data_IF_587054208864
#
_entry.id   IF_587054208864
#
_cell.length_a   1.000
_cell.length_b   1.000
_cell.length_c   1.000
_cell.angle_alpha   90.00
_cell.angle_beta   90.00
_cell.angle_gamma   90.00
#
_symmetry.space_group_name_H-M   'P 1'
#
loop_
_entity.id
_entity.type
_entity.pdbx_description
1 polymer ?
#
# COMPACT_ATOMS: atom_id res chain seq x y z
N UNK A 1 49.76 1.05 15.66
CA UNK A 1 48.82 2.69 15.44
C UNK A 1 48.41 2.41 13.94
N UNK A 2 47.00 1.95 13.53
CA UNK A 2 45.79 2.85 14.42
C UNK A 2 44.33 2.25 14.12
N UNK A 3 44.26 2.19 15.68
CA UNK A 3 43.30 1.53 15.78
C UNK A 3 41.93 2.78 15.93
N UNK A 4 41.58 3.11 14.46
CA UNK A 4 40.68 4.23 14.32
C UNK A 4 39.44 3.75 12.77
N UNK A 5 39.72 2.10 12.67
CA UNK A 5 38.50 2.31 11.62
C UNK A 5 37.47 2.09 12.58
N UNK A 6 36.64 3.04 12.30
CA UNK A 6 35.25 3.34 13.32
C UNK A 6 34.41 2.05 13.44
N UNK A 7 34.23 2.03 14.78
CA UNK A 7 33.67 1.16 15.72
C UNK A 7 32.43 1.95 16.10
N UNK A 8 31.75 2.29 14.36
CA UNK A 8 30.56 2.43 14.19
C UNK A 8 29.30 1.38 14.44
N UNK A 9 29.03 0.89 15.52
CA UNK A 9 28.14 -0.20 15.93
C UNK A 9 27.91 -1.26 14.60
N UNK A 10 28.42 -2.41 15.36
CA UNK A 10 28.08 -3.01 14.56
C UNK A 10 26.62 -4.06 15.03
N UNK A 11 25.53 -3.02 14.65
CA UNK A 11 24.69 -2.98 15.12
C UNK A 11 23.71 -4.37 14.24
N UNK A 12 23.29 -5.32 15.19
CA UNK A 12 23.03 -6.71 14.32
C UNK A 12 22.01 -6.52 13.00
N UNK A 13 22.35 -6.58 11.96
CA UNK A 13 21.84 -5.82 10.97
C UNK A 13 19.66 -6.98 11.14
N UNK A 14 19.56 -7.86 11.90
CA UNK A 14 18.07 -8.44 12.23
C UNK A 14 17.88 -7.10 13.46
N UNK A 15 17.99 -7.04 14.09
CA UNK A 15 17.77 -5.95 14.90
C UNK A 15 17.51 -4.78 14.58
N UNK A 16 18.36 -4.54 13.46
CA UNK A 16 17.99 -3.27 12.63
C UNK A 16 16.92 -3.02 11.72
N UNK A 17 16.85 -4.48 10.86
CA UNK A 17 15.85 -4.40 10.08
C UNK A 17 13.87 -4.66 11.29
N UNK A 18 14.88 -5.25 12.48
CA UNK A 18 12.92 -5.17 12.98
C UNK A 18 12.45 -3.85 13.44
N UNK A 19 13.56 -2.92 13.83
CA UNK A 19 13.55 -1.60 14.52
C UNK A 19 13.34 -0.66 13.29
N UNK A 20 13.89 -0.90 11.97
CA UNK A 20 13.37 0.14 11.17
C UNK A 20 12.30 0.50 10.96
N UNK A 21 12.17 1.96 10.92
CA UNK A 21 11.30 3.03 10.92
C UNK A 21 11.27 4.19 9.41
N UNK A 22 10.49 4.54 8.86
CA UNK A 22 10.19 5.30 7.95
C UNK A 22 9.99 6.39 8.60
N UNK A 23 11.49 7.23 8.43
CA UNK A 23 12.01 8.67 8.76
C UNK A 23 11.58 9.83 7.45
N UNK A 24 11.74 9.52 6.34
CA UNK A 24 12.39 10.09 5.08
C UNK A 24 11.11 9.97 4.10
N UNK A 25 11.42 9.98 3.10
CA UNK A 25 10.53 9.24 2.14
C UNK A 25 10.31 8.01 2.42
N UNK A 26 9.57 7.19 1.26
CA UNK A 26 8.95 5.78 1.38
C UNK A 26 10.14 5.03 0.63
N UNK A 27 10.54 5.89 -0.22
CA UNK A 27 11.57 5.61 -1.40
C UNK A 27 12.70 5.41 -0.69
N UNK A 28 13.54 5.78 0.27
CA UNK A 28 14.80 5.59 1.22
C UNK A 28 14.32 4.50 2.36
N UNK A 29 13.36 4.73 2.68
CA UNK A 29 12.78 3.72 3.72
C UNK A 29 12.63 2.24 2.80
N UNK A 30 12.48 1.82 2.08
CA UNK A 30 12.59 0.87 0.89
C UNK A 30 13.54 0.48 0.32
N UNK A 31 14.69 1.14 0.10
CA UNK A 31 15.86 0.90 -0.07
C UNK A 31 16.61 0.28 0.72
N UNK A 32 16.59 1.25 2.33
CA UNK A 32 17.12 0.10 3.66
C UNK A 32 16.39 -0.48 4.03
N UNK A 33 15.41 -0.85 3.61
CA UNK A 33 14.60 -2.50 3.99
C UNK A 33 15.46 -3.73 2.97
N UNK A 34 15.34 -2.79 1.86
CA UNK A 34 15.75 -4.06 0.63
C UNK A 34 17.02 -4.79 1.31
N UNK A 35 18.25 -3.13 1.50
CA UNK A 35 19.36 -3.84 1.45
C UNK A 35 19.54 -4.54 2.84
N UNK A 36 18.95 -5.04 3.93
CA UNK A 36 18.87 -4.99 5.26
C UNK A 36 18.33 -6.79 5.20
N UNK A 37 17.24 -6.83 4.04
CA UNK A 37 16.87 -8.37 3.66
C UNK A 37 17.80 -9.21 3.17
N UNK A 38 19.00 -8.38 2.06
CA UNK A 38 19.80 -9.02 1.25
C UNK A 38 20.96 -10.14 2.27
N UNK A 39 20.98 -9.23 3.73
CA UNK A 39 21.88 -9.40 4.54
C UNK A 39 21.33 -10.34 5.84
N UNK A 40 20.00 -10.31 5.85
CA UNK A 40 19.05 -11.10 6.96
C UNK A 40 18.27 -12.21 6.07
N UNK A 41 19.02 -13.39 6.19
CA UNK A 41 17.96 -14.23 5.84
C UNK A 41 17.43 -15.36 6.97
N UNK A 42 16.44 -16.43 6.17
CA UNK A 42 15.82 -17.09 6.83
C UNK A 42 14.24 -16.25 7.62
N UNK A 43 13.89 -15.47 7.08
CA UNK A 43 13.17 -14.77 7.18
C UNK A 43 11.66 -15.05 6.45
N UNK A 44 10.40 -15.51 6.40
CA UNK A 44 9.55 -15.37 5.77
C UNK A 44 8.68 -14.18 5.24
N UNK A 45 8.26 -14.58 4.31
CA UNK A 45 7.73 -13.56 3.77
C UNK A 45 6.89 -12.61 4.33
N UNK A 46 5.90 -13.31 4.92
CA UNK A 46 4.81 -12.81 5.82
C UNK A 46 5.39 -11.99 6.74
N UNK A 47 6.17 -12.65 7.50
CA UNK A 47 7.08 -11.90 8.72
C UNK A 47 7.50 -10.27 7.99
N UNK A 48 8.49 -10.58 7.39
CA UNK A 48 8.99 -9.03 6.33
C UNK A 48 7.96 -8.42 6.22
N UNK A 49 6.47 -8.73 5.43
CA UNK A 49 5.52 -7.92 5.24
C UNK A 49 5.37 -7.26 6.44
N UNK A 50 4.82 -8.02 7.61
CA UNK A 50 4.26 -7.28 8.53
C UNK A 50 5.47 -6.26 9.60
N UNK A 51 6.72 -6.74 9.31
CA UNK A 51 7.74 -5.91 9.64
C UNK A 51 7.48 -4.24 8.89
N UNK A 52 7.52 -4.73 7.37
CA UNK A 52 7.42 -3.43 7.08
C UNK A 52 6.56 -2.65 6.99
N UNK A 53 5.14 -3.00 7.53
CA UNK A 53 4.08 -2.45 7.54
C UNK A 53 4.09 -1.58 8.62
N UNK A 54 4.73 -2.58 9.81
CA UNK A 54 4.95 -1.96 11.16
C UNK A 54 6.03 -0.76 11.49
N UNK A 55 6.85 -0.84 10.35
CA UNK A 55 8.05 0.49 9.89
C UNK A 55 7.12 1.83 9.08
N UNK A 56 6.19 1.92 8.56
CA UNK A 56 6.47 2.76 7.98
C UNK A 56 5.41 3.96 8.74
N UNK A 57 5.37 4.89 7.89
CA UNK A 57 4.38 5.88 8.94
C UNK A 57 2.52 5.80 9.16
N UNK A 58 2.14 6.07 10.21
CA UNK A 58 1.15 6.49 10.23
C UNK A 58 -0.27 6.34 8.61
N UNK A 59 -0.38 7.42 8.35
CA UNK A 59 -0.77 7.89 6.70
C UNK A 59 -0.44 6.64 6.15
N UNK A 60 0.69 5.85 5.89
CA UNK A 60 0.70 5.02 4.74
C UNK A 60 -0.18 3.89 5.36
N UNK A 61 -0.47 3.39 6.85
CA UNK A 61 -1.04 2.23 6.84
C UNK A 61 -2.43 2.30 6.38
N UNK A 62 -3.23 3.26 6.27
CA UNK A 62 -4.62 3.35 5.76
C UNK A 62 -4.25 3.22 4.17
N UNK A 63 -3.24 3.55 3.46
CA UNK A 63 -2.95 3.15 2.11
C UNK A 63 -2.94 1.68 2.05
N UNK A 64 -2.53 0.83 2.88
CA UNK A 64 -2.02 -0.40 3.00
C UNK A 64 -3.03 -1.26 3.14
N UNK A 65 -4.50 -0.48 4.24
CA UNK A 65 -5.48 -1.21 4.68
C UNK A 65 -6.35 -1.18 3.63
N UNK A 66 -6.65 0.30 2.71
CA UNK A 66 -7.43 -0.02 0.96
C UNK A 66 -7.32 -0.42 0.39
N UNK A 67 -5.88 -0.90 -0.17
CA UNK A 67 -5.20 -0.93 -1.02
C UNK A 67 -4.80 -3.06 -1.08
N UNK A 68 -5.19 -3.17 0.20
CA UNK A 68 -4.45 -4.49 0.46
C UNK A 68 -3.82 -5.79 -0.56
N UNK A 69 -2.36 -4.94 -0.81
CA UNK A 69 -1.72 -5.52 -1.30
C UNK A 69 -1.32 -6.91 -0.80
N UNK A 70 -0.38 -7.73 -1.66
CA UNK A 70 -0.08 -8.68 -1.48
C UNK A 70 1.52 -9.38 -1.98
N UNK A 71 2.38 -9.69 -1.18
CA UNK A 71 3.49 -9.82 -1.53
C UNK A 71 4.33 -8.60 -1.09
N UNK A 72 5.91 -8.44 -0.85
CA UNK A 72 6.67 -7.35 -0.45
C UNK A 72 6.60 -6.65 -1.96
N UNK A 73 6.68 -6.63 -3.32
CA UNK A 73 6.83 -5.84 -4.08
C UNK A 73 5.76 -5.58 -4.79
N UNK A 74 4.03 -5.65 -4.02
CA UNK A 74 3.40 -5.25 -4.33
C UNK A 74 2.90 -3.87 -3.56
N UNK A 75 3.52 -4.36 -1.79
CA UNK A 75 3.33 -3.42 -0.76
C UNK A 75 4.33 -2.17 -0.95
N UNK A 76 5.36 -2.68 -1.95
CA UNK A 76 6.89 -1.39 -1.87
C UNK A 76 5.69 -0.55 -3.04
N UNK A 77 5.44 -1.27 -4.44
CA UNK A 77 5.01 -0.35 -5.41
C UNK A 77 3.72 0.28 -5.06
N UNK A 78 2.75 -0.12 -3.88
CA UNK A 78 1.58 0.51 -3.22
C UNK A 78 2.15 1.66 -2.49
N UNK A 79 3.02 1.90 -1.91
CA UNK A 79 3.21 2.78 -0.86
C UNK A 79 4.24 3.88 -1.60
N UNK A 80 5.14 3.38 -2.65
CA UNK A 80 5.79 4.55 -2.98
C UNK A 80 5.14 5.31 -4.23
N UNK A 81 3.56 4.72 -4.86
CA UNK A 81 2.98 5.10 -6.09
C UNK A 81 1.95 6.32 -4.93
N UNK A 82 1.90 6.12 -3.68
CA UNK A 82 0.95 7.04 -2.62
C UNK A 82 1.04 8.06 -1.91
N UNK A 83 2.41 7.66 -1.61
CA UNK A 83 3.39 8.57 -0.86
C UNK A 83 2.77 10.39 -1.12
N UNK A 84 2.53 10.34 -2.07
CA UNK A 84 2.57 11.84 -2.91
C UNK A 84 1.13 11.95 -3.07
N UNK A 85 0.00 11.45 -2.61
CA UNK A 85 -0.95 11.33 -3.23
C UNK A 85 -1.44 12.37 -2.04
N UNK A 86 -2.65 13.34 -2.59
CA UNK A 86 -3.60 14.36 -1.49
C UNK A 86 -4.09 13.48 -0.31
N UNK A 87 -4.32 12.25 -0.44
CA UNK A 87 -5.02 11.22 0.76
C UNK A 87 -3.60 11.80 1.87
N UNK A 88 -2.33 11.14 1.37
CA UNK A 88 -1.60 10.89 2.56
C UNK A 88 -0.80 11.48 2.95
N UNK A 89 -0.77 13.28 2.11
CA UNK A 89 -0.71 14.66 2.65
C UNK A 89 -1.34 14.81 3.60
N UNK A 90 -2.75 14.80 3.36
CA UNK A 90 -4.11 15.34 4.56
C UNK A 90 -4.06 14.74 5.91
N UNK A 91 -3.39 13.13 5.81
CA UNK A 91 -3.12 12.44 7.26
C UNK A 91 -2.23 12.83 7.88
N UNK A 92 -0.88 13.52 7.06
CA UNK A 92 0.16 13.45 8.02
C UNK A 92 0.26 14.94 8.28
N UNK A 93 -0.90 15.85 7.95
CA UNK A 93 -1.08 16.70 8.79
C UNK A 93 -1.75 16.92 9.86
N UNK A 94 -2.96 16.09 9.69
CA UNK A 94 -4.17 15.97 11.08
C UNK A 94 -2.89 15.06 12.03
N UNK A 95 -1.95 14.60 11.81
CA UNK A 95 -0.89 13.52 12.82
C UNK A 95 -0.55 14.87 13.84
N UNK A 96 -0.21 15.80 12.43
CA UNK A 96 1.24 16.42 13.34
C UNK A 96 0.09 18.06 14.33
N UNK A 97 -0.30 17.91 15.50
CA UNK A 97 -0.63 18.64 16.44
C UNK A 97 -0.46 20.20 16.64
N UNK A 98 0.77 20.21 16.67
CA UNK A 98 1.98 21.56 16.18
C UNK A 98 1.77 22.86 14.89
N UNK A 99 0.86 22.36 13.98
CA UNK A 99 0.36 23.31 13.37
C UNK A 99 -1.01 23.74 13.51
N UNK A 100 -1.70 23.57 14.29
CA UNK A 100 -2.65 23.94 14.64
C UNK A 100 -2.49 25.61 14.98
N UNK A 101 -1.85 26.07 15.23
CA UNK A 101 -1.65 27.78 15.67
C UNK A 101 -2.23 28.85 14.10
N UNK A 102 -2.92 28.28 13.63
CA UNK A 102 -2.55 28.83 12.26
C UNK A 102 -4.49 29.25 11.59
N UNK A 103 -5.33 28.10 11.70
CA UNK A 103 -6.54 27.94 10.73
C UNK A 103 -7.55 27.92 11.36
N UNK A 104 -7.95 28.14 12.43
CA UNK A 104 -9.53 27.68 13.11
C UNK A 104 -10.36 29.10 12.52
N UNK A 105 -10.69 29.29 10.94
CA UNK A 105 -12.31 30.26 10.76
C UNK A 105 -11.95 29.86 9.61
N UNK A 106 -13.02 28.95 8.70
CA UNK A 106 -14.38 29.20 8.56
C UNK A 106 -15.01 28.34 8.48
N UNK A 107 -16.03 27.80 9.62
CA UNK A 107 -17.34 26.96 10.06
C UNK A 107 -18.28 28.50 9.83
N UNK A 108 -18.72 29.30 9.13
CA UNK A 108 -19.90 29.80 9.15
C UNK A 108 -20.15 30.86 9.94
N UNK A 109 -21.25 31.57 9.61
CA UNK A 109 -22.26 31.87 9.83
C UNK A 109 -23.33 32.18 9.06
N UNK A 110 -24.57 32.40 8.19
CA UNK A 110 -26.03 32.13 8.13
C UNK A 110 -26.30 33.06 6.74
N UNK A 111 -26.41 31.73 5.72
CA UNK A 111 -28.03 32.14 4.88
C UNK A 111 -28.62 31.50 4.84
N UNK A 112 -30.16 31.06 5.56
CA UNK A 112 -31.36 30.50 5.23
C UNK A 112 -31.72 29.64 4.51
N UNK A 113 -32.22 28.58 4.61
CA UNK A 113 -33.26 28.02 4.36
C UNK A 113 -33.22 27.20 2.95
N UNK A 114 -33.21 26.04 2.55
CA UNK A 114 -33.60 25.09 2.15
C UNK A 114 -32.82 23.82 1.66
N UNK A 115 -33.38 22.52 1.98
CA UNK A 115 -32.80 21.66 1.39
C UNK A 115 -31.54 20.29 1.94
N UNK A 116 -32.84 19.69 2.18
CA UNK A 116 -32.12 18.36 2.47
C UNK A 116 -31.72 17.61 1.55
N UNK A 117 -29.97 17.04 1.14
CA UNK A 117 -29.66 16.12 0.04
C UNK A 117 -28.54 16.98 -0.83
N UNK A 118 -27.58 15.70 -1.19
CA UNK A 118 -26.56 15.54 -1.97
C UNK A 118 -24.97 15.63 -1.08
N UNK A 119 -25.11 14.77 -0.60
CA UNK A 119 -23.77 14.22 -0.60
C UNK A 119 -22.65 13.75 -1.86
N UNK A 120 -21.71 14.14 -1.96
CA UNK A 120 -20.61 13.51 -2.30
C UNK A 120 -20.80 13.52 -4.16
N UNK A 121 -19.89 14.75 -4.38
CA UNK A 121 -19.71 14.77 -5.90
C UNK A 121 -18.96 16.08 -5.69
N UNK A 122 -17.44 15.48 -7.11
CA UNK A 122 -16.82 16.36 -7.33
C UNK A 122 -15.62 15.98 -5.99
N UNK A 123 -14.31 15.44 -6.93
CA UNK A 123 -13.43 15.97 -7.52
C UNK A 123 -13.30 14.81 -9.02
N UNK A 124 -13.79 15.11 -9.77
CA UNK A 124 -13.69 14.23 -11.39
C UNK A 124 -13.21 15.40 -12.19
N UNK A 125 -11.97 15.62 -12.39
CA UNK A 125 -11.28 16.48 -13.26
C UNK A 125 -10.09 16.71 -13.03
N UNK A 126 -9.08 16.32 -14.05
CA UNK A 126 -7.83 16.75 -13.71
C UNK A 126 -6.78 15.47 -12.76
N UNK A 127 -7.42 14.30 -14.34
CA UNK A 127 -5.78 13.50 -14.55
C UNK A 127 -5.79 12.91 -15.52
N UNK A 128 -5.95 13.55 -16.95
CA UNK A 128 -5.94 12.73 -18.00
C UNK A 128 -4.72 12.15 -18.94
N UNK A 129 -3.81 12.15 -17.54
CA UNK A 129 -2.48 11.34 -18.89
C UNK A 129 -2.01 10.61 -17.28
N UNK A 130 -2.26 9.55 -17.10
CA UNK A 130 -1.72 7.60 -16.98
C UNK A 130 -2.61 6.70 -16.71
N UNK A 131 -3.11 6.34 -18.04
CA UNK A 131 -3.94 4.75 -18.11
C UNK A 131 -3.22 3.72 -16.86
N UNK A 132 -4.12 3.17 -15.53
CA UNK A 132 -3.24 1.87 -14.89
C UNK A 132 -4.04 0.73 -15.49
N UNK A 133 -2.89 -0.19 -16.16
CA UNK A 133 -2.60 -1.14 -17.17
C UNK A 133 -3.18 -2.11 -15.51
N UNK A 134 -4.33 -2.74 -15.09
CA UNK A 134 -5.03 -3.74 -14.54
C UNK A 134 -6.27 -3.91 -14.42
N UNK A 135 -7.44 -3.29 -15.69
CA UNK A 135 -8.21 -3.76 -15.84
C UNK A 135 -8.78 -5.00 -16.88
N UNK A 136 -7.61 -6.05 -16.82
CA UNK A 136 -7.65 -6.46 -17.88
C UNK A 136 -7.30 -8.29 -17.54
N UNK A 137 -7.10 -8.92 -16.31
CA UNK A 137 -6.86 -10.25 -16.06
C UNK A 137 -7.98 -10.75 -15.04
N UNK A 138 -9.20 -10.10 -14.76
CA UNK A 138 -10.04 -10.62 -14.12
C UNK A 138 -11.27 -11.27 -14.87
N UNK A 139 -11.17 -10.84 -16.50
CA UNK A 139 -12.10 -11.66 -17.47
C UNK A 139 -11.87 -13.18 -17.82
N UNK A 140 -10.66 -13.86 -17.44
CA UNK A 140 -10.06 -14.70 -18.17
C UNK A 140 -10.21 -16.11 -17.30
N UNK A 141 -9.94 -15.46 -15.81
CA UNK A 141 -10.32 -16.77 -14.94
C UNK A 141 -11.68 -17.37 -14.74
N UNK A 142 -12.53 -16.77 -15.15
CA UNK A 142 -13.83 -17.46 -15.46
C UNK A 142 -14.05 -18.95 -16.24
N UNK A 143 -13.59 -18.56 -17.48
CA UNK A 143 -13.75 -19.48 -18.49
C UNK A 143 -13.39 -20.66 -18.29
N UNK A 144 -12.32 -20.93 -17.88
CA UNK A 144 -11.76 -22.13 -17.92
C UNK A 144 -12.64 -23.18 -17.00
N UNK A 145 -13.12 -22.78 -16.13
CA UNK A 145 -14.02 -23.93 -14.83
C UNK A 145 -15.19 -24.32 -15.54
N UNK A 146 -15.82 -23.86 -16.63
CA UNK A 146 -17.25 -24.15 -16.68
C UNK A 146 -16.94 -25.56 -17.96
N UNK A 147 -15.87 -25.56 -18.85
CA UNK A 147 -15.47 -26.54 -19.99
C UNK A 147 -15.14 -27.64 -19.20
N UNK A 148 -14.57 -28.36 -18.23
CA UNK A 148 -14.57 -29.62 -17.58
C UNK A 148 -15.12 -30.33 -17.44
N UNK A 149 -16.47 -29.54 -17.23
CA UNK A 149 -18.17 -30.44 -16.82
C UNK A 149 -19.38 -30.77 -17.76
N UNK A 150 -18.90 -30.02 -19.06
CA UNK A 150 -19.80 -30.33 -20.13
C UNK A 150 -18.94 -31.77 -20.53
N UNK A 151 -17.68 -32.47 -20.96
CA UNK A 151 -16.89 -33.34 -21.65
C UNK A 151 -17.43 -34.89 -20.91
N UNK A 152 -17.96 -34.78 -20.01
CA UNK A 152 -18.13 -35.82 -18.98
C UNK A 152 -19.47 -36.71 -19.57
N UNK A 153 -20.35 -36.39 -20.19
CA UNK A 153 -21.74 -36.46 -20.53
C UNK A 153 -21.76 -36.98 -21.71
N UNK A 154 -20.89 -36.73 -22.70
CA UNK A 154 -21.07 -37.73 -24.34
C UNK A 154 -20.21 -38.43 -24.61
N UNK A 155 -19.13 -39.06 -23.61
CA UNK A 155 -18.93 -40.70 -23.68
C UNK A 155 -19.36 -41.61 -23.07
N UNK A 156 -20.97 -41.87 -22.85
CA UNK A 156 -21.64 -42.94 -22.38
C UNK A 156 -23.06 -43.15 -22.73
N UNK A 157 -23.01 -43.05 -24.09
CA UNK A 157 -24.13 -43.08 -25.22
C UNK A 157 -23.93 -44.04 -26.82
N UNK A 158 -22.29 -44.32 -26.15
CA UNK A 158 -21.84 -45.43 -27.49
C UNK A 158 -21.42 -47.06 -27.22
N UNK A 159 -22.16 -47.23 -25.88
CA UNK A 159 -21.96 -48.57 -24.95
C UNK A 159 -22.98 -49.21 -24.86
N UNK A 160 -24.01 -49.54 -25.58
CA UNK A 160 -25.38 -49.73 -25.11
C UNK A 160 -26.92 -49.97 -25.72
N UNK A 161 -26.16 -51.42 -26.30
CA UNK A 161 -27.76 -52.12 -27.20
C UNK A 161 -28.17 -51.28 -29.00
#
# INVERSE_FOLDING_TARGET
>A
MIARFNQKMEENPRMRLFALRQKGSVADYVNEFEELTTIVTGVEEENLENVFYLGLKPEMHEVVKMQKPRGLSALFSTVISMEDSIFCKSMAEAANPFRRSGFLCVLLPNIIHKGIGAQVRVQRALNHQHRPVYKLNRAKARARTQSHRGKQMEEEITVGC
#
